data_IF_401466762530
#
_entry.id   IF_401466762530
#
_cell.length_a   1.000
_cell.length_b   1.000
_cell.length_c   1.000
_cell.angle_alpha   90.00
_cell.angle_beta   90.00
_cell.angle_gamma   90.00
#
_symmetry.space_group_name_H-M   'P 1'
#
loop_
_entity.id
_entity.type
_entity.pdbx_description
1 polymer ?
#
# COMPACT_ATOMS: atom_id res chain seq x y z
N UNK A 1 6.18 3.63 -18.34
CA UNK A 1 6.06 1.99 -18.61
C UNK A 1 4.71 1.82 -19.48
N UNK A 2 5.29 0.68 -20.46
CA UNK A 2 4.52 0.75 -22.02
C UNK A 2 3.38 -0.06 -21.23
N UNK A 3 3.67 -0.77 -20.29
CA UNK A 3 1.95 -1.88 -20.01
C UNK A 3 1.24 -1.42 -19.18
N UNK A 4 0.00 -1.61 -18.53
CA UNK A 4 -0.94 -1.31 -17.38
C UNK A 4 -0.23 -1.42 -16.13
N UNK A 5 -0.67 -0.90 -15.03
CA UNK A 5 -0.31 -1.16 -13.89
C UNK A 5 -1.85 -0.89 -12.71
N UNK A 6 -2.08 -2.31 -12.32
CA UNK A 6 -3.11 -2.99 -11.74
C UNK A 6 -2.80 -1.58 -10.15
N UNK A 7 -4.04 -1.15 -9.82
CA UNK A 7 -3.90 -0.66 -8.76
C UNK A 7 -5.35 -1.04 -7.97
N UNK A 8 -4.80 -1.77 -6.87
CA UNK A 8 -5.54 -2.22 -5.83
C UNK A 8 -6.51 -1.31 -5.10
N UNK A 9 -7.74 -1.48 -4.48
CA UNK A 9 -7.87 -0.03 -3.85
C UNK A 9 -7.97 1.25 -4.00
N UNK A 10 -7.60 1.65 -5.22
CA UNK A 10 -7.97 2.91 -6.17
C UNK A 10 -8.75 3.77 -5.82
N UNK A 11 -9.98 3.58 -4.67
CA UNK A 11 -10.73 4.05 -4.94
C UNK A 11 -10.81 5.45 -3.75
N UNK A 12 -9.98 5.59 -3.22
CA UNK A 12 -9.65 6.68 -2.38
C UNK A 12 -8.49 6.54 -1.64
N UNK A 13 -7.93 7.52 -0.78
CA UNK A 13 -6.78 8.10 -0.27
C UNK A 13 -5.49 7.37 -0.75
N UNK A 14 -4.73 6.56 -0.47
CA UNK A 14 -3.25 6.62 -1.02
C UNK A 14 -3.27 5.94 -2.66
N UNK A 15 -4.34 4.75 -2.50
CA UNK A 15 -4.55 4.04 -3.96
C UNK A 15 -5.58 5.23 -4.73
N UNK A 16 -6.54 6.02 -4.87
CA UNK A 16 -6.07 6.59 -5.24
C UNK A 16 -5.35 7.89 -6.09
N UNK A 17 -4.40 8.90 -5.03
CA UNK A 17 -3.64 9.62 -5.15
C UNK A 17 -2.63 8.79 -6.18
N UNK A 18 -2.41 7.06 -5.93
CA UNK A 18 -0.86 6.83 -7.04
C UNK A 18 -1.85 6.51 -8.08
N UNK A 19 -3.36 6.19 -8.73
CA UNK A 19 -3.87 5.72 -9.57
C UNK A 19 -4.24 6.99 -10.68
N UNK A 20 -4.03 8.35 -10.01
CA UNK A 20 -4.21 10.29 -10.31
C UNK A 20 -3.29 10.09 -10.91
N UNK A 21 -2.32 10.21 -9.76
CA UNK A 21 -1.15 10.36 -10.35
C UNK A 21 0.30 9.95 -11.29
N UNK A 22 -0.55 8.27 -11.34
CA UNK A 22 -0.14 7.60 -12.81
C UNK A 22 -0.35 7.50 -14.03
N UNK A 23 -2.44 8.02 -13.97
CA UNK A 23 -2.80 8.87 -15.41
C UNK A 23 -2.29 9.62 -15.50
N UNK A 24 -2.04 10.53 -14.72
CA UNK A 24 -1.87 11.98 -15.12
C UNK A 24 -0.38 12.30 -16.09
N UNK A 25 0.75 11.24 -15.59
CA UNK A 25 1.95 11.02 -16.26
C UNK A 25 1.42 9.94 -17.42
N UNK A 26 0.68 9.59 -17.52
CA UNK A 26 0.15 9.10 -19.03
C UNK A 26 0.51 7.75 -18.96
N UNK A 27 -0.09 7.45 -18.20
CA UNK A 27 0.53 5.37 -17.97
C UNK A 27 -0.86 5.29 -17.31
N UNK A 28 -1.17 3.80 -18.23
CA UNK A 28 -2.56 2.99 -18.44
C UNK A 28 -2.81 2.26 -16.80
N UNK A 29 -4.09 2.76 -16.13
CA UNK A 29 -4.02 2.24 -15.24
C UNK A 29 -5.20 1.26 -15.06
N UNK A 30 -5.29 0.06 -14.84
CA UNK A 30 -6.49 -0.75 -13.84
C UNK A 30 -6.66 -1.19 -12.66
N UNK A 31 -7.78 0.11 -12.31
CA UNK A 31 -8.24 -0.33 -11.20
C UNK A 31 -8.91 -1.13 -10.47
N UNK A 32 -8.86 -1.53 -9.31
CA UNK A 32 -9.90 -2.85 -8.46
C UNK A 32 -10.22 -2.26 -7.32
N UNK A 33 -12.03 -2.01 -7.13
CA UNK A 33 -12.17 -1.62 -5.56
C UNK A 33 -13.61 -2.44 -5.84
N UNK A 34 -13.69 -2.56 -4.16
CA UNK A 34 -15.26 -2.68 -3.84
C UNK A 34 -16.70 -2.13 -4.20
N UNK A 35 -15.77 -0.84 -4.38
CA UNK A 35 -17.55 0.32 -4.55
C UNK A 35 -16.81 0.85 -5.81
N UNK A 36 -17.80 1.69 -6.34
CA UNK A 36 -17.62 1.94 -7.69
C UNK A 36 -17.16 3.44 -7.43
N UNK A 37 -16.11 4.60 -8.04
CA UNK A 37 -15.37 5.21 -8.07
C UNK A 37 -16.35 6.68 -8.45
N UNK A 38 -15.86 8.03 -8.09
CA UNK A 38 -16.55 9.37 -7.99
C UNK A 38 -15.63 9.85 -9.13
N UNK A 39 -14.46 9.15 -9.73
CA UNK A 39 -13.39 10.10 -10.51
C UNK A 39 -13.36 9.50 -11.75
N UNK A 40 -13.22 10.02 -12.78
CA UNK A 40 -12.86 9.39 -14.07
C UNK A 40 -11.75 9.85 -14.89
N UNK A 41 -10.64 8.97 -15.60
CA UNK A 41 -9.44 9.75 -16.43
C UNK A 41 -9.30 8.62 -17.89
N UNK A 42 -8.95 9.37 -18.62
CA UNK A 42 -8.65 8.49 -19.81
C UNK A 42 -7.53 7.30 -19.90
N UNK A 43 -7.08 7.73 -19.37
CA UNK A 43 -6.12 6.19 -18.67
C UNK A 43 -6.09 5.08 -17.63
N UNK A 44 -7.56 5.29 -16.80
CA UNK A 44 -8.16 4.58 -15.84
C UNK A 44 -9.42 4.00 -16.68
N UNK A 45 -9.11 2.60 -16.89
CA UNK A 45 -10.26 1.46 -16.27
C UNK A 45 -10.44 0.98 -15.16
N UNK A 46 -12.00 1.35 -14.57
CA UNK A 46 -11.98 0.95 -13.03
C UNK A 46 -13.21 -0.19 -13.14
N UNK A 47 -12.44 -1.56 -12.30
CA UNK A 47 -13.48 -2.61 -12.22
C UNK A 47 -13.57 -2.58 -10.72
N UNK A 48 -15.36 -3.29 -10.69
CA UNK A 48 -15.83 -2.75 -9.31
C UNK A 48 -16.27 -4.38 -8.83
N UNK A 49 -15.56 -5.22 -8.20
CA UNK A 49 -15.25 -6.12 -7.47
C UNK A 49 -14.38 -6.07 -5.99
N UNK A 50 -14.55 -7.01 -5.41
CA UNK A 50 -13.21 -7.38 -4.28
C UNK A 50 -12.19 -7.92 -4.31
N UNK A 51 -10.97 -7.65 -3.98
CA UNK A 51 -9.58 -8.24 -4.25
C UNK A 51 -9.47 -9.85 -4.15
N UNK A 52 -10.14 -10.39 -3.29
CA UNK A 52 -9.98 -11.74 -3.56
C UNK A 52 -11.39 -12.42 -4.64
N UNK A 53 -12.12 -11.33 -5.57
CA UNK A 53 -12.13 -11.77 -6.55
C UNK A 53 -11.94 -11.65 -8.38
N UNK A 54 -10.42 -10.83 -7.41
CA UNK A 54 -9.41 -10.98 -9.00
C UNK A 54 -9.03 -11.99 -9.77
N UNK A 55 -9.51 -12.40 -10.60
CA UNK A 55 -8.82 -14.48 -11.96
C UNK A 55 -8.30 -13.37 -12.88
N UNK A 56 -7.57 -14.58 -13.56
CA UNK A 56 -6.70 -13.82 -14.63
C UNK A 56 -7.34 -13.61 -16.20
N UNK A 57 -8.91 -13.60 -15.83
CA UNK A 57 -9.19 -13.17 -17.28
C UNK A 57 -9.59 -11.59 -16.59
N UNK A 58 -9.22 -11.04 -15.73
CA UNK A 58 -9.60 -10.00 -15.48
C UNK A 58 -8.23 -8.63 -15.84
N UNK A 59 -7.21 -9.52 -16.13
CA UNK A 59 -5.59 -9.18 -16.16
C UNK A 59 -5.50 -9.24 -17.60
N UNK A 60 -4.31 -8.07 -18.26
CA UNK A 60 -3.87 -7.89 -19.73
C UNK A 60 -2.92 -9.14 -19.51
N UNK A 61 -2.38 -9.81 -20.52
CA UNK A 61 -1.18 -10.55 -20.76
C UNK A 61 -0.15 -9.91 -20.08
N UNK A 62 0.15 -8.48 -19.91
CA UNK A 62 1.02 -8.30 -19.53
C UNK A 62 1.15 -7.09 -18.50
N UNK A 63 1.88 -7.07 -17.45
CA UNK A 63 1.84 -5.82 -16.65
C UNK A 63 2.85 -4.97 -16.20
N UNK A 64 3.04 -3.95 -16.13
CA UNK A 64 4.58 -3.13 -15.99
C UNK A 64 4.22 -2.90 -14.33
N UNK A 65 3.17 -3.04 -13.87
CA UNK A 65 3.30 -2.72 -12.05
C UNK A 65 2.13 -3.59 -11.81
N UNK A 66 1.93 -3.75 -10.13
CA UNK A 66 0.91 -3.78 -9.06
C UNK A 66 0.96 -2.68 -8.07
N UNK A 67 -0.04 -2.50 -7.83
CA UNK A 67 0.16 -1.71 -6.14
C UNK A 67 -1.22 -2.30 -5.43
N UNK A 68 -0.78 -3.02 -4.05
CA UNK A 68 -1.85 -3.32 -3.21
C UNK A 68 -1.86 -2.17 -2.32
N UNK A 69 -2.99 -1.19 -2.35
CA UNK A 69 -3.39 -0.39 -1.10
C UNK A 69 -4.50 -0.60 -0.42
N UNK A 70 -5.07 -1.68 -0.12
CA UNK A 70 -6.12 -2.23 0.69
C UNK A 70 -5.43 -2.64 2.26
N UNK A 71 -6.04 -1.90 3.03
CA UNK A 71 -5.48 -1.97 4.52
C UNK A 71 -6.84 -1.60 5.58
N UNK A 72 -5.81 -1.84 7.20
CA UNK A 72 -6.76 -1.70 7.86
C UNK A 72 -6.21 -0.89 8.95
N UNK A 73 -6.75 -0.23 9.75
CA UNK A 73 -6.45 0.50 11.11
C UNK A 73 -7.02 -0.25 12.11
N UNK A 74 -6.12 -1.26 13.32
CA UNK A 74 -7.39 -1.48 14.27
C UNK A 74 -6.27 -2.01 15.65
N UNK A 75 -6.34 -0.61 16.33
CA UNK A 75 -6.01 -0.49 17.61
C UNK A 75 -6.74 -0.67 18.80
N UNK A 76 -6.39 -1.74 19.61
CA UNK A 76 -7.03 -2.11 20.50
C UNK A 76 -5.77 -2.25 21.43
N UNK A 77 -5.92 -2.21 22.94
CA UNK A 77 -5.44 -2.69 23.79
C UNK A 77 -5.11 -3.90 24.13
N UNK A 78 -3.60 -4.57 23.85
CA UNK A 78 -3.52 -6.48 23.80
C UNK A 78 -4.35 -7.57 24.32
N UNK A 79 -4.87 -6.96 25.55
CA UNK A 79 -5.76 -7.93 26.63
C UNK A 79 -7.31 -7.63 25.67
N UNK A 80 -7.93 -6.88 25.02
CA UNK A 80 -8.75 -6.59 24.60
C UNK A 80 -9.01 -7.16 23.19
N UNK A 81 -7.75 -7.75 22.05
CA UNK A 81 -7.81 -8.41 21.05
C UNK A 81 -8.59 -9.75 21.10
N UNK A 82 -8.99 -10.07 20.53
CA UNK A 82 -9.20 -11.80 19.90
C UNK A 82 -8.74 -12.43 18.64
N UNK A 83 -8.68 -13.33 18.44
CA UNK A 83 -7.69 -14.04 17.34
C UNK A 83 -8.90 -13.57 16.26
N UNK A 84 -10.35 -13.33 15.85
CA UNK A 84 -10.83 -12.78 14.82
C UNK A 84 -10.41 -11.42 14.36
N UNK A 85 -9.90 -10.50 15.40
CA UNK A 85 -9.24 -9.71 15.01
C UNK A 85 -7.96 -9.81 14.41
N UNK A 86 -7.08 -10.58 14.80
CA UNK A 86 -5.86 -10.95 13.88
C UNK A 86 -5.98 -11.40 12.52
N UNK A 87 -6.82 -12.17 13.03
CA UNK A 87 -7.30 -12.71 10.77
C UNK A 87 -8.04 -11.81 10.10
N UNK A 88 -8.44 -10.47 10.42
CA UNK A 88 -9.48 -10.09 9.87
C UNK A 88 -8.28 -8.74 9.60
N UNK A 89 -7.01 -8.75 10.17
CA UNK A 89 -5.91 -7.82 9.96
C UNK A 89 -5.25 -8.49 9.03
N UNK A 90 -4.62 -9.98 9.57
CA UNK A 90 -3.78 -10.32 8.23
C UNK A 90 -4.69 -10.99 6.59
N UNK A 91 -6.07 -11.09 6.71
CA UNK A 91 -7.03 -11.13 5.78
C UNK A 91 -6.71 -10.42 5.07
N UNK A 92 -7.08 -9.15 5.18
CA UNK A 92 -7.23 -8.11 4.19
C UNK A 92 -5.36 -7.15 4.03
N UNK A 93 -4.96 -7.30 5.11
CA UNK A 93 -3.27 -7.11 4.45
C UNK A 93 -2.36 -7.96 3.54
N UNK A 94 -2.56 -9.06 4.49
CA UNK A 94 -1.32 -10.53 3.90
C UNK A 94 -2.20 -11.10 2.42
N UNK A 95 -3.09 -11.67 3.18
CA UNK A 95 -3.68 -12.89 2.28
C UNK A 95 -3.98 -12.14 0.79
N UNK A 96 -5.32 -11.10 0.93
CA UNK A 96 -5.66 -10.56 0.10
C UNK A 96 -4.20 -9.73 -0.96
N UNK A 97 -3.09 -9.40 -0.54
CA UNK A 97 -1.90 -9.16 -1.27
C UNK A 97 -1.29 -10.34 -1.82
N UNK A 98 -1.41 -11.55 -0.96
CA UNK A 98 -0.91 -12.66 -1.66
C UNK A 98 -2.07 -13.06 -3.24
N UNK A 99 -2.91 -13.16 -2.98
CA UNK A 99 -4.08 -13.85 -3.55
C UNK A 99 -4.11 -12.89 -4.62
N UNK A 100 -3.71 -11.83 -5.09
CA UNK A 100 -3.80 -10.79 -6.39
C UNK A 100 -2.09 -10.64 -6.95
N UNK A 101 -0.92 -10.94 -6.21
CA UNK A 101 0.01 -11.45 -6.41
C UNK A 101 0.13 -12.68 -7.34
N UNK A 102 -0.41 -13.81 -7.03
CA UNK A 102 -0.49 -15.02 -7.35
C UNK A 102 -1.00 -14.82 -8.63
N UNK A 103 -2.10 -14.11 -8.93
CA UNK A 103 -3.88 -13.93 -10.22
C UNK A 103 -2.39 -13.28 -10.66
N UNK A 104 -1.35 -12.35 -10.35
CA UNK A 104 -0.95 -11.35 -11.41
C UNK A 104 0.38 -11.55 -11.90
N UNK A 105 0.98 -12.76 -11.41
CA UNK A 105 2.44 -13.08 -11.44
C UNK A 105 3.09 -13.36 -12.76
N UNK A 106 1.64 -13.94 -13.76
CA UNK A 106 2.54 -14.42 -15.34
C UNK A 106 2.38 -13.23 -16.06
N UNK A 107 1.55 -12.35 -15.91
CA UNK A 107 1.68 -11.04 -16.97
C UNK A 107 2.58 -10.18 -15.67
N UNK A 108 3.19 -10.09 -14.48
CA UNK A 108 3.86 -9.39 -13.82
C UNK A 108 5.70 -9.77 -14.55
N UNK A 109 6.02 -11.22 -14.91
CA UNK A 109 6.87 -11.68 -15.32
C UNK A 109 7.05 -11.15 -16.55
N UNK A 110 6.06 -11.41 -17.85
CA UNK A 110 5.86 -10.65 -18.98
C UNK A 110 6.13 -9.50 -18.95
N UNK A 111 5.45 -8.65 -18.43
CA UNK A 111 5.80 -6.92 -18.48
C UNK A 111 7.46 -6.58 -17.69
N UNK A 112 8.22 -7.95 -17.26
CA UNK A 112 9.11 -6.91 -16.55
C UNK A 112 8.70 -5.74 -15.36
N UNK A 113 7.43 -5.97 -14.26
CA UNK A 113 7.07 -5.08 -13.67
C UNK A 113 7.34 -5.47 -12.23
N UNK A 114 6.86 -4.41 -11.54
CA UNK A 114 7.09 -4.11 -10.28
C UNK A 114 6.09 -4.08 -9.75
N UNK A 115 5.90 -4.72 -8.28
CA UNK A 115 5.58 -4.80 -7.15
C UNK A 115 5.80 -3.55 -5.73
N UNK A 116 4.49 -2.70 -5.64
CA UNK A 116 4.24 -1.97 -4.35
C UNK A 116 3.76 -2.32 -3.39
N UNK A 117 3.91 -2.92 -2.41
CA UNK A 117 2.82 -3.12 -1.21
C UNK A 117 3.19 -2.00 0.15
N UNK A 118 2.18 -2.18 0.86
CA UNK A 118 1.92 -1.25 2.18
C UNK A 118 2.28 -1.55 3.49
N UNK A 119 3.53 -1.38 4.19
CA UNK A 119 3.70 -1.79 5.43
C UNK A 119 3.04 -0.41 6.60
N UNK A 120 3.81 -0.46 7.52
CA UNK A 120 3.76 1.08 8.72
C UNK A 120 4.75 1.33 9.40
N UNK A 121 5.56 1.90 9.49
CA UNK A 121 6.10 1.98 10.82
C UNK A 121 6.21 1.57 12.18
N UNK A 122 4.72 1.06 12.56
CA UNK A 122 4.44 0.40 13.77
C UNK A 122 5.44 -0.87 13.58
N UNK A 123 5.89 -1.42 12.22
CA UNK A 123 6.34 -2.32 12.18
C UNK A 123 7.80 -2.23 13.35
N UNK A 124 8.68 -1.53 12.74
CA UNK A 124 10.01 -1.43 12.74
C UNK A 124 9.88 -0.68 13.74
N UNK A 125 9.37 0.19 14.57
CA UNK A 125 9.33 1.00 15.92
C UNK A 125 8.65 0.46 17.18
N UNK A 126 7.68 -0.85 16.57
CA UNK A 126 6.94 -1.05 17.94
C UNK A 126 6.28 0.31 18.66
N UNK A 127 4.90 0.28 18.40
CA UNK A 127 3.81 1.09 18.75
C UNK A 127 3.04 0.32 19.82
N UNK A 128 2.58 1.09 20.57
CA UNK A 128 0.99 0.67 21.77
C UNK A 128 -0.07 0.70 20.70
N UNK A 129 -0.97 -0.48 21.41
CA UNK A 129 -2.15 -1.04 20.67
C UNK A 129 -2.09 -1.29 19.11
N UNK A 130 -0.88 -1.61 18.41
CA UNK A 130 -1.15 -1.99 17.03
C UNK A 130 -0.61 -3.62 17.04
N UNK A 131 -0.89 -4.04 17.94
CA UNK A 131 -0.19 -5.65 17.92
C UNK A 131 -0.98 -6.37 16.80
N UNK A 132 -1.93 -6.49 16.60
CA UNK A 132 -2.40 -7.21 15.09
C UNK A 132 -2.09 -6.28 13.75
N UNK A 133 -2.42 -5.33 13.49
CA UNK A 133 -1.74 -4.58 12.51
C UNK A 133 -0.23 -4.77 11.96
N UNK A 134 0.33 -4.72 13.30
CA UNK A 134 2.08 -4.62 13.23
C UNK A 134 2.45 -6.14 13.08
N UNK A 135 1.39 -7.07 13.47
CA UNK A 135 1.83 -8.29 12.94
C UNK A 135 1.50 -9.18 11.40
N UNK A 136 0.39 -8.08 11.14
CA UNK A 136 -0.07 -9.05 10.09
C UNK A 136 0.71 -7.91 8.56
N UNK A 137 1.01 -6.59 8.91
CA UNK A 137 2.26 -5.74 8.27
C UNK A 137 3.63 -6.19 8.10
N UNK A 138 3.92 -6.52 9.18
CA UNK A 138 5.33 -7.31 9.69
C UNK A 138 5.42 -8.96 8.53
N UNK A 139 4.07 -9.22 8.15
CA UNK A 139 4.36 -10.79 7.25
C UNK A 139 4.28 -10.03 5.22
N UNK A 140 3.24 -8.82 5.60
CA UNK A 140 3.82 -8.21 4.25
C UNK A 140 5.63 -7.96 3.59
N UNK A 141 5.91 -7.31 4.62
CA UNK A 141 7.26 -7.01 5.15
C UNK A 141 8.16 -8.43 4.11
N UNK A 142 7.70 -9.58 4.73
CA UNK A 142 8.05 -10.72 4.80
C UNK A 142 8.15 -11.38 3.33
N UNK A 143 6.37 -11.37 2.73
CA UNK A 143 6.34 -11.44 1.65
C UNK A 143 6.89 -10.55 0.67
N UNK A 144 7.22 -9.19 0.91
CA UNK A 144 7.54 -8.47 -0.28
C UNK A 144 9.26 -9.28 -0.18
N UNK A 145 9.77 -9.26 0.31
CA UNK A 145 11.23 -9.75 0.66
C UNK A 145 11.43 -11.31 -0.14
N UNK A 146 10.67 -12.05 0.20
CA UNK A 146 10.44 -13.63 -0.41
C UNK A 146 10.40 -13.35 -1.62
N UNK A 147 9.16 -12.48 -2.08
CA UNK A 147 8.90 -12.91 -3.56
C UNK A 147 9.86 -11.88 -4.62
N UNK A 148 10.41 -10.32 -3.84
CA UNK A 148 11.53 -10.19 -4.59
C UNK A 148 12.93 -10.81 -4.57
N UNK A 149 13.12 -11.83 -4.16
CA UNK A 149 14.46 -13.14 -4.01
C UNK A 149 13.95 -13.46 -5.43
N UNK A 150 12.63 -14.22 -5.02
CA UNK A 150 12.36 -15.44 -5.86
C UNK A 150 12.01 -14.68 -7.20
N UNK A 151 11.33 -13.90 -7.80
CA UNK A 151 10.89 -13.60 -8.81
C UNK A 151 11.78 -12.29 -9.33
N UNK A 152 13.13 -12.16 -8.89
CA UNK A 152 14.35 -11.57 -10.05
C UNK A 152 15.13 -12.61 -10.53
N UNK A 153 15.28 -12.19 -11.73
CA UNK A 153 15.51 -10.58 -12.41
C UNK A 153 13.94 -9.80 -12.60
N UNK A 154 12.92 -10.58 -13.20
CA UNK A 154 12.24 -10.65 -13.94
C UNK A 154 10.97 -9.17 -13.13
N UNK A 155 10.99 -9.31 -12.05
CA UNK A 155 9.86 -8.81 -10.99
C UNK A 155 10.61 -8.05 -9.89
N UNK A 156 10.49 -6.69 -9.44
CA UNK A 156 11.11 -5.94 -8.77
C UNK A 156 9.67 -5.54 -7.36
N UNK A 157 9.85 -5.95 -6.27
CA UNK A 157 9.10 -6.02 -5.50
C UNK A 157 9.76 -5.58 -4.10
N UNK A 158 8.64 -3.96 -4.01
CA UNK A 158 9.12 -3.15 -2.90
C UNK A 158 8.17 -2.70 -1.78
N UNK A 159 8.11 -2.54 -0.46
CA UNK A 159 7.10 -2.02 0.48
C UNK A 159 7.28 -0.85 0.90
N UNK A 160 6.24 0.00 0.89
CA UNK A 160 6.50 1.17 1.72
C UNK A 160 5.86 1.01 2.97
N UNK A 161 6.77 1.93 4.03
CA UNK A 161 6.28 1.71 5.49
C UNK A 161 5.89 3.39 6.03
N UNK A 162 4.56 4.09 5.76
CA UNK A 162 3.95 5.54 6.09
C UNK A 162 4.05 5.07 7.28
N UNK A 163 4.11 6.53 7.84
CA UNK A 163 3.59 6.97 9.42
C UNK A 163 1.97 7.56 8.93
N UNK A 164 1.78 7.79 10.25
CA UNK A 164 -0.04 8.92 10.05
C UNK A 164 -0.16 9.39 8.71
N UNK A 165 -1.15 9.22 8.27
CA UNK A 165 -1.45 9.54 6.47
C UNK A 165 -2.51 10.18 6.83
N UNK A 166 -2.80 11.50 6.52
CA UNK A 166 -4.12 11.65 6.28
C UNK A 166 -4.80 11.67 4.66
N UNK A 167 -5.68 10.43 5.42
CA UNK A 167 -6.47 9.46 4.33
C UNK A 167 -8.46 9.07 5.08
N UNK A 168 -8.94 8.75 4.48
CA UNK A 168 -10.32 8.16 4.55
C UNK A 168 -10.21 7.20 6.33
N UNK A 169 -8.97 6.31 5.97
CA UNK A 169 -9.13 5.20 6.38
C UNK A 169 -8.25 5.45 8.05
N UNK A 170 -7.59 7.03 8.12
CA UNK A 170 -7.26 7.58 9.38
C UNK A 170 -8.10 8.52 9.60
N UNK A 171 -9.14 9.12 9.59
CA UNK A 171 -9.79 10.19 9.94
C UNK A 171 -10.61 9.98 10.92
N UNK A 172 -10.70 8.65 11.61
CA UNK A 172 -11.13 8.40 13.12
C UNK A 172 -9.76 9.24 14.18
N UNK A 173 -8.50 8.65 13.69
CA UNK A 173 -6.99 9.19 14.49
C UNK A 173 -6.60 10.44 14.55
N UNK A 174 -7.61 11.22 13.28
CA UNK A 174 -6.95 12.76 13.53
C UNK A 174 -8.26 13.19 13.64
N UNK A 175 -9.23 13.04 13.91
CA UNK A 175 -10.42 13.14 14.46
C UNK A 175 -11.15 14.33 14.80
N UNK A 176 -10.18 15.12 14.92
CA UNK A 176 -10.62 16.91 15.45
C UNK A 176 -9.15 17.42 15.55
N UNK A 177 -8.96 18.78 15.41
CA UNK A 177 -7.83 19.45 14.93
C UNK A 177 -6.80 19.32 15.75
N UNK A 178 -7.40 19.13 17.74
CA UNK A 178 -6.47 19.22 18.95
C UNK A 178 -5.48 17.63 18.67
N UNK A 179 -6.19 16.77 17.79
CA UNK A 179 -5.73 15.22 17.64
C UNK A 179 -4.63 15.28 16.65
N UNK A 180 -4.98 15.87 15.54
CA UNK A 180 -4.20 16.09 14.36
C UNK A 180 -2.74 16.82 14.70
N UNK A 181 -2.97 17.96 15.88
CA UNK A 181 -1.97 18.54 16.11
C UNK A 181 -1.08 18.12 16.86
N UNK A 182 -1.26 16.75 17.76
CA UNK A 182 -0.88 16.07 18.70
C UNK A 182 -0.14 15.09 17.85
N UNK A 183 -1.23 14.41 17.07
CA UNK A 183 0.00 13.56 15.70
C UNK A 183 1.32 14.44 15.09
N UNK A 184 0.87 15.28 14.76
CA UNK A 184 2.02 16.21 13.77
C UNK A 184 3.51 16.71 14.73
N UNK A 185 2.65 16.97 16.54
CA UNK A 185 4.20 16.87 17.21
C UNK A 185 4.63 15.18 17.27
N UNK A 186 4.28 14.33 17.10
CA UNK A 186 5.07 12.95 16.92
C UNK A 186 5.66 13.08 16.32
N UNK A 187 5.90 13.82 14.85
CA UNK A 187 6.41 13.55 13.42
C UNK A 187 7.95 14.59 13.75
N UNK A 188 8.98 14.67 13.44
CA UNK A 188 10.37 15.41 13.29
C UNK A 188 10.05 16.14 12.23
N UNK A 189 9.08 16.13 11.18
CA UNK A 189 8.80 16.80 10.59
C UNK A 189 7.43 18.15 10.45
N UNK A 190 6.99 17.97 11.85
CA UNK A 190 5.92 18.41 12.66
C UNK A 190 4.32 18.58 11.48
N UNK A 191 4.96 17.39 10.90
CA UNK A 191 3.51 17.31 10.16
C UNK A 191 2.58 15.49 10.17
N UNK A 192 1.64 15.68 9.29
CA UNK A 192 0.98 14.19 9.33
C UNK A 192 1.41 14.37 8.06
N UNK A 193 1.78 12.92 7.45
CA UNK A 193 1.72 12.53 5.77
C UNK A 193 0.50 13.12 5.31
N UNK A 194 0.89 13.15 3.77
CA UNK A 194 -0.21 13.35 2.72
C UNK A 194 -0.25 12.44 1.97
N UNK A 195 -1.46 12.01 1.10
CA UNK A 195 -1.69 11.36 0.41
C UNK A 195 -0.50 11.44 -0.93
N UNK A 196 -0.24 12.67 -1.32
CA UNK A 196 0.75 13.06 -2.15
C UNK A 196 2.00 12.65 -1.63
N UNK A 197 2.34 12.77 -0.29
CA UNK A 197 3.66 12.28 -0.39
C UNK A 197 4.25 10.69 -0.56
N UNK A 198 3.04 10.09 -0.22
CA UNK A 198 3.22 8.32 -0.47
C UNK A 198 3.20 8.04 -2.03
N UNK A 199 2.06 9.04 -2.44
CA UNK A 199 1.92 8.85 -4.03
C UNK A 199 3.19 8.99 -4.90
N UNK A 200 3.98 10.02 -4.52
CA UNK A 200 4.94 10.85 -5.02
C UNK A 200 5.83 9.26 -5.20
N UNK A 201 6.97 9.15 -4.19
CA UNK A 201 7.34 7.45 -3.62
C UNK A 201 7.43 6.68 -4.37
N UNK A 202 5.67 6.12 -4.32
CA UNK A 202 4.97 5.30 -4.95
C UNK A 202 5.23 4.69 -6.34
N UNK A 203 4.45 5.75 -7.30
CA UNK A 203 5.45 6.02 -8.62
C UNK A 203 6.70 6.23 -9.08
N UNK A 204 7.60 6.65 -8.05
CA UNK A 204 9.59 6.58 -7.96
C UNK A 204 9.70 4.86 -8.17
N UNK A 205 8.76 4.47 -7.00
CA UNK A 205 9.57 3.00 -6.64
C UNK A 205 9.47 2.14 -7.94
N UNK A 206 8.12 2.48 -8.45
CA UNK A 206 7.50 1.35 -9.82
C UNK A 206 8.01 1.89 -10.84
N UNK A 207 8.90 3.03 -11.14
CA UNK A 207 9.70 3.26 -11.98
C UNK A 207 11.18 3.08 -12.15
N UNK A 208 11.71 3.19 -11.09
CA UNK A 208 12.84 2.81 -10.25
C UNK A 208 13.24 1.20 -10.90
N UNK A 209 14.68 1.26 -11.65
CA UNK A 209 15.05 -0.07 -11.97
C UNK A 209 16.36 -1.23 -11.78
N UNK A 210 16.62 -0.38 -9.85
CA UNK A 210 17.56 -0.92 -8.99
C UNK A 210 17.36 -0.79 -7.58
N UNK A 211 15.59 -1.12 -7.15
CA UNK A 211 15.58 -0.82 -6.14
C UNK A 211 14.43 -1.98 -6.14
N UNK A 212 14.62 -3.43 -5.04
CA UNK A 212 13.96 -4.60 -5.01
C UNK A 212 14.59 -4.94 -3.69
N UNK A 213 12.99 -5.43 -2.48
CA UNK A 213 13.57 -6.24 -1.32
C UNK A 213 13.40 -5.08 -0.19
N UNK A 214 13.21 -3.96 -0.52
CA UNK A 214 13.54 -2.83 0.39
C UNK A 214 12.10 -2.70 1.19
N UNK A 215 12.09 -1.98 2.32
CA UNK A 215 10.85 -1.63 3.62
C UNK A 215 11.17 0.24 3.19
N UNK A 216 10.97 0.81 2.46
CA UNK A 216 10.95 2.49 2.67
C UNK A 216 10.31 2.84 3.84
N UNK A 217 10.56 3.63 4.54
CA UNK A 217 10.05 4.89 5.72
C UNK A 217 9.67 5.93 5.11
N UNK A 218 8.22 5.82 4.61
CA UNK A 218 7.91 7.93 4.04
C UNK A 218 6.88 7.84 5.48
N UNK A 219 7.73 8.47 6.50
CA UNK A 219 7.12 8.72 8.03
C UNK A 219 7.71 9.90 8.38
N UNK A 220 7.74 10.91 7.75
CA UNK A 220 8.30 12.31 8.25
C UNK A 220 9.46 11.98 9.23
N UNK A 221 9.98 11.03 9.36
CA UNK A 221 11.55 10.91 10.44
C UNK A 221 11.57 9.90 11.77
N UNK A 222 9.83 9.96 11.68
CA UNK A 222 9.45 9.11 12.93
C UNK A 222 9.81 7.84 12.78
N UNK A 223 10.16 7.16 11.95
CA UNK A 223 10.89 5.73 12.04
C UNK A 223 12.44 5.56 12.47
N UNK A 224 12.90 6.94 12.19
CA UNK A 224 14.40 7.11 12.63
C UNK A 224 15.62 8.16 13.16
N UNK A 225 14.51 8.87 13.07
CA UNK A 225 14.89 10.27 13.96
C UNK A 225 14.42 10.69 15.25
N UNK A 226 15.41 10.43 16.44
CA UNK A 226 14.98 11.10 17.72
C UNK A 226 15.72 12.24 17.66
N UNK A 227 14.46 13.40 17.77
CA UNK A 227 14.81 14.78 17.82
C UNK A 227 14.41 14.98 19.20
N UNK A 228 15.01 15.93 20.01
CA UNK A 228 15.21 16.58 21.61
C UNK A 228 14.09 17.12 21.88
#
# INVERSE_FOLDING_TARGET
>A
MQHPILVIGHRQGIGRAIAEQLCQAGHTVLGVSREAVDYQHSHLTSLTFAAEDLTVEHLPETLSGVVYAPGSINLKPFKSLKPADFLADFHINALGATHVLQVAEKALKAGQGSVLLFSTVAVSQGMPFHASIAMAKGAVEGLARSLAAEWAPHVRVNCIAPSLTDTPLAAKLLGNEARAATAAERHPLKRVGTVADIAEISCTLLRSTWISGEVIGVNGGMGRLRTA
#
